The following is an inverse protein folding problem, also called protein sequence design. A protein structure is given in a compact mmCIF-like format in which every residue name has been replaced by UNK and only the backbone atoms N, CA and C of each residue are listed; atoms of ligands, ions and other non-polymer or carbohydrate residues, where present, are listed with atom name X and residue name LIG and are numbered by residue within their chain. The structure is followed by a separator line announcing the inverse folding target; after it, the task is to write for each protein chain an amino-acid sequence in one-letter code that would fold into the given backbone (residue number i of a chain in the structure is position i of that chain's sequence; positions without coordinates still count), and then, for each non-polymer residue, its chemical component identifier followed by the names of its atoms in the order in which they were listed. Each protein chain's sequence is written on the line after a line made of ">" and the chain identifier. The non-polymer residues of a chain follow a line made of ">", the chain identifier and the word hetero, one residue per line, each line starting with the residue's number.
data_IF_147805013542
#
_entry.id   IF_147805013542
#
_cell.length_a   1.000
_cell.length_b   1.000
_cell.length_c   1.000
_cell.angle_alpha   90.00
_cell.angle_beta   90.00
_cell.angle_gamma   90.00
#
_symmetry.space_group_name_H-M   'P 1'
#
loop_
_entity.id
_entity.type
_entity.pdbx_description
1 polymer ?
#
# COMPACT_ATOMS: atom_id res chain seq x y z
N UNK A 1 -30.62 25.21 15.20
CA UNK A 1 -31.91 24.36 14.94
C UNK A 1 -32.35 25.34 13.90
N UNK A 2 -32.62 24.17 12.99
CA UNK A 2 -32.99 24.29 11.50
C UNK A 2 -32.66 23.30 10.83
N UNK A 3 -32.69 22.17 11.02
CA UNK A 3 -32.33 21.30 9.77
C UNK A 3 -33.73 21.20 9.06
N UNK A 4 -33.53 21.83 7.72
CA UNK A 4 -34.48 21.60 6.34
C UNK A 4 -34.72 20.01 6.31
N UNK A 5 -35.77 19.49 7.04
CA UNK A 5 -36.34 18.39 6.85
C UNK A 5 -37.09 18.88 5.21
N UNK A 6 -36.71 18.75 4.14
CA UNK A 6 -37.49 18.96 3.20
C UNK A 6 -37.56 17.09 2.67
N UNK A 7 -38.81 16.27 3.42
CA UNK A 7 -39.16 15.09 2.54
C UNK A 7 -38.29 13.93 3.48
N UNK A 8 -38.23 13.64 4.79
CA UNK A 8 -38.03 12.04 5.62
C UNK A 8 -36.70 12.07 5.02
N UNK A 9 -35.96 12.82 4.66
CA UNK A 9 -34.15 12.37 4.45
C UNK A 9 -33.21 13.49 5.15
N UNK A 10 -32.54 12.45 5.41
CA UNK A 10 -31.55 13.05 6.45
C UNK A 10 -29.95 13.32 5.67
N UNK A 11 -29.25 13.95 5.89
CA UNK A 11 -28.03 14.56 5.26
C UNK A 11 -26.96 14.02 6.38
N UNK A 12 -25.83 13.44 6.00
CA UNK A 12 -24.81 12.75 7.06
C UNK A 12 -23.75 13.32 6.21
N UNK A 13 -22.86 14.56 6.75
CA UNK A 13 -21.96 15.20 5.97
C UNK A 13 -20.61 13.93 6.45
N UNK A 14 -19.62 13.56 5.36
CA UNK A 14 -18.20 12.78 5.53
C UNK A 14 -16.78 13.43 5.17
N UNK A 15 -16.28 12.64 5.83
CA UNK A 15 -14.43 12.82 5.85
C UNK A 15 -13.90 12.27 5.53
N UNK A 16 -13.15 11.39 4.01
CA UNK A 16 -12.25 10.85 4.30
C UNK A 16 -11.25 11.98 3.51
N UNK A 17 -9.64 11.95 4.31
CA UNK A 17 -8.66 13.06 3.91
C UNK A 17 -9.45 14.12 3.35
N UNK A 18 -9.38 14.51 2.16
CA UNK A 18 -9.25 15.56 1.46
C UNK A 18 -11.01 15.51 0.93
N UNK A 19 -11.26 14.57 0.56
CA UNK A 19 -12.63 13.93 0.15
C UNK A 19 -13.61 13.91 0.98
N UNK A 20 -14.36 15.13 0.01
CA UNK A 20 -15.80 15.51 1.35
C UNK A 20 -16.80 15.18 0.65
N UNK A 21 -18.14 14.31 1.00
CA UNK A 21 -18.98 13.31 0.80
C UNK A 21 -20.17 13.59 1.59
N UNK A 22 -21.47 13.87 1.10
CA UNK A 22 -22.38 13.78 2.27
C UNK A 22 -23.47 13.03 1.47
N UNK A 23 -23.93 11.66 2.66
CA UNK A 23 -24.49 10.71 2.63
C UNK A 23 -26.55 11.18 2.75
N UNK A 24 -26.48 11.27 1.60
CA UNK A 24 -28.57 11.24 1.72
C UNK A 24 -28.97 10.25 1.82
N UNK A 25 -29.79 9.72 3.27
CA UNK A 25 -30.70 8.53 3.39
C UNK A 25 -31.69 8.99 4.33
N UNK A 26 -32.95 7.89 4.00
CA UNK A 26 -33.51 7.82 4.48
C UNK A 26 -33.71 8.15 6.48
N UNK A 27 -34.46 8.74 7.58
CA UNK A 27 -34.63 8.29 8.30
C UNK A 27 -34.22 7.54 9.42
N UNK A 28 -34.83 6.18 8.30
CA UNK A 28 -34.93 4.56 9.58
C UNK A 28 -33.22 4.44 9.58
N UNK A 29 -32.63 5.38 8.16
CA UNK A 29 -30.92 4.24 7.92
C UNK A 29 -30.14 5.62 8.99
N UNK A 30 -30.46 6.46 8.72
CA UNK A 30 -29.80 7.65 9.22
C UNK A 30 -28.26 7.58 10.67
N UNK A 31 -30.08 6.87 11.77
CA UNK A 31 -29.24 6.74 12.93
C UNK A 31 -27.75 5.37 12.66
N UNK A 32 -28.11 4.39 12.07
CA UNK A 32 -27.26 3.44 11.86
C UNK A 32 -25.81 4.51 11.09
N UNK A 33 -26.30 4.74 9.84
CA UNK A 33 -25.28 5.33 9.44
C UNK A 33 -24.02 6.10 10.37
N UNK A 34 -24.74 7.21 10.92
CA UNK A 34 -23.84 8.06 11.84
C UNK A 34 -23.07 7.40 12.62
N UNK A 35 -23.98 6.10 13.53
CA UNK A 35 -23.18 5.26 14.44
C UNK A 35 -21.70 4.47 13.82
N UNK A 36 -21.84 3.89 12.38
CA UNK A 36 -21.02 3.17 11.66
C UNK A 36 -19.80 4.15 11.12
N UNK A 37 -19.99 5.05 10.95
CA UNK A 37 -19.60 6.25 10.12
C UNK A 37 -18.95 7.23 11.30
N UNK A 38 -19.26 7.35 12.57
CA UNK A 38 -19.11 7.95 13.37
C UNK A 38 -17.37 8.62 13.30
N UNK A 39 -16.52 8.25 13.03
CA UNK A 39 -15.00 8.77 12.75
C UNK A 39 -15.33 9.20 11.53
N UNK A 40 -15.87 9.52 10.84
CA UNK A 40 -15.97 9.85 9.71
C UNK A 40 -16.89 11.15 9.33
N UNK A 41 -18.02 11.08 10.34
CA UNK A 41 -18.69 12.25 10.45
C UNK A 41 -18.16 13.57 10.79
N UNK A 42 -18.30 14.85 9.99
CA UNK A 42 -18.44 15.80 10.15
C UNK A 42 -19.49 16.71 11.16
N UNK A 43 -19.23 17.94 11.84
CA UNK A 43 -19.48 18.73 12.66
C UNK A 43 -20.08 20.30 11.80
N UNK A 44 -19.32 20.07 10.95
CA UNK A 44 -19.04 21.60 10.05
C UNK A 44 -20.32 21.48 8.86
N UNK A 45 -21.10 22.83 9.04
CA UNK A 45 -22.62 22.51 8.07
C UNK A 45 -22.24 22.97 6.45
N UNK A 46 -20.93 23.02 6.26
CA UNK A 46 -20.77 23.34 5.14
C UNK A 46 -20.63 22.13 4.20
N UNK A 47 -21.49 22.16 3.08
CA UNK A 47 -21.54 20.63 2.58
C UNK A 47 -21.75 21.21 0.97
N UNK A 48 -20.74 20.94 0.16
CA UNK A 48 -20.54 19.55 -0.61
C UNK A 48 -19.26 19.27 -1.86
N UNK A 49 -18.80 18.31 -1.51
CA UNK A 49 -18.52 18.04 -2.41
C UNK A 49 -19.15 16.23 -3.29
N UNK A 50 -18.78 15.16 -3.32
CA UNK A 50 -19.97 13.87 -4.00
C UNK A 50 -21.12 14.58 -3.42
N UNK A 51 -22.49 13.92 -3.69
CA UNK A 51 -23.38 13.32 -3.00
C UNK A 51 -23.75 12.20 -3.59
N UNK A 52 -23.69 10.98 -2.12
CA UNK A 52 -24.21 9.88 -2.02
C UNK A 52 -25.69 9.27 -1.96
N UNK A 53 -26.36 9.04 -2.74
CA UNK A 53 -28.29 8.55 -2.63
C UNK A 53 -27.95 7.65 -1.80
N UNK A 54 -28.59 7.16 -0.69
CA UNK A 54 -29.30 5.67 -0.40
C UNK A 54 -30.56 6.17 -0.20
N UNK A 55 -31.50 4.78 -1.20
CA UNK A 55 -32.98 4.59 -1.11
C UNK A 55 -33.30 3.78 -0.13
N UNK A 56 -34.78 3.75 -0.09
CA UNK A 56 -35.43 2.91 0.87
C UNK A 56 -34.54 1.15 0.66
N UNK A 57 -34.75 0.96 -0.75
CA UNK A 57 -34.66 -0.06 -0.76
C UNK A 57 -32.77 -0.72 -0.40
N UNK A 58 -32.32 0.05 -0.42
CA UNK A 58 -30.68 0.21 -0.19
C UNK A 58 -30.05 0.75 -0.93
N UNK A 59 -30.36 1.12 -2.19
CA UNK A 59 -29.62 1.28 -4.18
C UNK A 59 -28.97 2.60 -3.24
N UNK A 60 -27.05 2.17 -3.54
CA UNK A 60 -26.06 3.44 -3.68
C UNK A 60 -26.36 4.34 -4.84
N UNK A 61 -26.54 5.70 -5.25
CA UNK A 61 -26.12 6.13 -6.26
C UNK A 61 -25.25 7.23 -5.94
N UNK A 62 -24.08 7.53 -7.01
CA UNK A 62 -23.20 8.91 -6.69
C UNK A 62 -22.61 8.79 -8.49
N UNK A 63 -22.69 10.25 -8.31
CA UNK A 63 -22.67 10.46 -10.35
C UNK A 63 -23.14 9.85 -11.36
N UNK A 64 -24.75 9.93 -10.78
CA UNK A 64 -25.39 8.64 -12.09
C UNK A 64 -24.88 7.13 -12.02
N UNK A 65 -23.78 7.02 -11.18
CA UNK A 65 -23.46 5.22 -11.55
C UNK A 65 -24.62 4.48 -10.36
N UNK A 66 -25.13 3.55 -10.42
CA UNK A 66 -25.61 2.93 -9.32
C UNK A 66 -25.14 1.04 -8.97
N UNK A 67 -25.33 1.30 -7.17
CA UNK A 67 -24.44 0.21 -6.91
C UNK A 67 -25.66 -0.79 -6.31
N UNK A 68 -26.07 -1.92 -5.83
CA UNK A 68 -26.98 -2.72 -5.25
C UNK A 68 -26.24 -3.68 -4.25
N UNK A 69 -26.64 -3.64 -3.47
CA UNK A 69 -25.78 -5.15 -2.01
C UNK A 69 -26.26 -6.01 -3.11
N UNK A 70 -25.10 -6.79 -2.63
CA UNK A 70 -24.99 -8.39 -2.86
C UNK A 70 -25.70 -9.10 -1.97
N UNK A 71 -26.07 -10.57 -2.37
CA UNK A 71 -27.10 -11.08 -1.58
C UNK A 71 -26.67 -11.53 -0.12
N UNK A 72 -24.91 -11.78 -0.06
CA UNK A 72 -24.51 -11.74 1.12
C UNK A 72 -23.53 -10.55 1.95
N UNK A 73 -24.48 -9.27 1.73
CA UNK A 73 -24.13 -8.02 2.10
C UNK A 73 -25.05 -7.52 2.50
N UNK A 74 -24.50 -6.39 3.46
CA UNK A 74 -25.34 -5.47 4.18
C UNK A 74 -25.16 -3.85 2.92
N UNK A 75 -26.13 -3.19 3.18
CA UNK A 75 -26.32 -1.83 2.71
C UNK A 75 -25.19 -0.99 2.83
N UNK A 76 -24.73 -1.47 4.42
CA UNK A 76 -23.78 -0.81 5.32
C UNK A 76 -22.04 -0.97 4.46
N UNK A 77 -21.66 -2.56 3.98
CA UNK A 77 -21.19 -2.93 3.55
C UNK A 77 -20.71 -2.14 1.63
N UNK A 78 -21.61 -2.30 1.06
CA UNK A 78 -21.77 -1.53 -0.02
C UNK A 78 -21.55 0.06 -0.10
N UNK A 79 -21.89 0.73 0.96
CA UNK A 79 -21.81 2.27 1.28
C UNK A 79 -19.99 2.42 1.80
N UNK A 80 -19.83 1.45 2.50
CA UNK A 80 -18.49 2.04 3.01
C UNK A 80 -17.60 1.51 1.85
N UNK A 81 -17.26 0.09 1.33
CA UNK A 81 -17.18 0.09 -0.12
C UNK A 81 -17.26 1.64 -1.37
N UNK A 82 -18.53 1.76 -1.56
CA UNK A 82 -19.16 3.02 -2.77
C UNK A 82 -17.97 4.37 -2.39
N UNK A 83 -17.74 4.52 -0.76
CA UNK A 83 -17.51 5.53 -0.56
C UNK A 83 -15.94 5.63 -0.66
N UNK A 84 -15.51 4.63 -0.13
CA UNK A 84 -13.62 4.75 -0.96
C UNK A 84 -13.33 4.75 -1.91
N UNK A 85 -14.22 3.80 -2.58
CA UNK A 85 -13.55 4.30 -4.18
C UNK A 85 -14.35 5.41 -4.73
N UNK A 86 -15.01 5.99 -4.36
CA UNK A 86 -15.21 7.67 -4.69
C UNK A 86 -14.28 8.33 -4.12
N UNK A 87 -13.56 8.13 -3.13
CA UNK A 87 -12.67 8.62 -2.57
C UNK A 87 -11.35 8.56 -3.22
N UNK A 88 -10.99 7.76 -3.99
CA UNK A 88 -9.82 7.06 -4.43
C UNK A 88 -9.76 7.76 -5.97
N UNK A 89 -11.38 7.64 -6.48
CA UNK A 89 -11.16 8.28 -7.84
C UNK A 89 -10.78 10.12 -7.77
N UNK A 90 -11.36 10.39 -6.66
CA UNK A 90 -11.50 11.90 -6.55
C UNK A 90 -10.17 12.26 -6.31
N UNK A 91 -9.00 11.45 -6.04
CA UNK A 91 -7.96 11.72 -5.90
C UNK A 91 -6.25 11.04 -6.76
N UNK A 92 -6.79 11.58 -8.11
CA UNK A 92 -5.88 10.85 -9.06
C UNK A 92 -4.41 11.07 -9.14
N UNK A 93 -4.26 11.94 -8.20
CA UNK A 93 -2.52 12.37 -8.36
C UNK A 93 -2.07 11.85 -7.13
N UNK A 94 -2.80 10.75 -6.29
CA UNK A 94 -1.50 10.46 -5.21
C UNK A 94 -2.03 8.40 -5.31
N UNK A 95 -0.51 8.54 -5.17
CA UNK A 95 -0.35 6.80 -5.18
C UNK A 95 -1.35 6.12 -4.31
N UNK A 96 -2.31 4.99 -3.82
CA UNK A 96 -2.86 4.59 -2.97
C UNK A 96 -1.88 3.17 -2.85
N UNK A 97 -1.44 2.64 -1.54
CA UNK A 97 -0.92 1.57 -1.24
C UNK A 97 -1.86 1.01 -0.54
N UNK A 98 -2.07 -0.57 -0.35
CA UNK A 98 -2.98 -1.23 0.40
C UNK A 98 -2.64 -1.75 1.75
N UNK A 99 -2.22 -0.76 2.88
CA UNK A 99 -1.70 -0.71 3.95
C UNK A 99 -2.77 0.02 4.61
N UNK A 100 -2.52 -0.69 6.57
CA UNK A 100 -2.76 -0.03 7.18
C UNK A 100 -1.66 0.75 8.02
N UNK A 101 -2.41 2.25 8.84
CA UNK A 101 -1.77 3.04 9.16
C UNK A 101 -1.71 3.41 10.45
N UNK A 102 -1.44 3.22 11.89
CA UNK A 102 -1.43 3.34 12.72
C UNK A 102 -0.24 4.22 13.04
N UNK A 103 -0.60 5.10 14.87
CA UNK A 103 0.60 5.80 15.01
C UNK A 103 0.32 5.56 16.60
N UNK A 104 2.12 6.28 17.33
CA UNK A 104 1.53 6.48 18.95
C UNK A 104 2.95 7.41 18.70
N UNK A 105 2.75 8.56 19.63
CA UNK A 105 2.95 9.54 19.79
C UNK A 105 3.42 10.53 18.32
N UNK A 106 2.40 10.35 17.85
CA UNK A 106 2.56 10.63 16.38
C UNK A 106 3.76 10.20 15.33
N UNK A 107 4.01 9.18 15.89
CA UNK A 107 4.92 8.25 15.32
C UNK A 107 4.20 7.12 14.49
N UNK A 108 3.92 7.24 13.24
CA UNK A 108 3.11 6.15 12.60
C UNK A 108 4.17 4.90 11.86
N UNK A 109 3.72 3.78 11.76
CA UNK A 109 4.21 2.48 11.09
C UNK A 109 2.46 2.35 10.33
N UNK A 110 3.19 1.91 9.32
CA UNK A 110 3.01 1.37 7.78
C UNK A 110 2.71 -0.11 7.98
N UNK A 111 1.53 -0.50 8.16
CA UNK A 111 1.57 -2.32 8.21
C UNK A 111 1.00 -2.87 6.51
N UNK A 112 2.05 -3.56 6.02
CA UNK A 112 2.19 -4.20 4.49
C UNK A 112 2.00 -5.44 4.36
N UNK A 113 1.48 -5.96 3.60
CA UNK A 113 1.88 -7.39 3.33
C UNK A 113 0.37 -7.88 2.45
N UNK A 114 1.00 -8.92 1.80
CA UNK A 114 -0.49 -9.47 0.92
C UNK A 114 -1.55 -9.76 1.76
N UNK A 115 -2.64 -9.65 0.60
CA UNK A 115 -4.34 -9.62 1.05
C UNK A 115 -4.56 -11.45 2.04
N UNK A 116 -5.21 -10.73 3.23
CA UNK A 116 -5.40 -11.94 4.19
C UNK A 116 -4.32 -12.09 5.22
N UNK A 117 -3.11 -11.65 5.27
CA UNK A 117 -1.73 -11.62 6.15
C UNK A 117 -2.48 -11.54 7.34
N UNK A 118 -3.49 -10.75 7.69
CA UNK A 118 -3.65 -10.34 9.00
C UNK A 118 -3.98 -8.67 9.41
N UNK A 119 -3.58 -7.79 8.53
CA UNK A 119 -3.41 -6.37 8.95
C UNK A 119 -4.21 -5.71 9.33
N UNK A 120 -5.97 -5.41 9.44
CA UNK A 120 -6.97 -4.93 9.99
C UNK A 120 -7.06 -5.86 11.21
N UNK A 121 -6.56 -7.15 11.19
CA UNK A 121 -6.39 -7.86 12.85
C UNK A 121 -5.14 -7.38 13.40
N UNK A 122 -4.09 -7.60 12.79
CA UNK A 122 -3.35 -6.15 13.91
C UNK A 122 -3.37 -4.85 14.22
N UNK A 123 -4.41 -4.52 13.28
CA UNK A 123 -4.68 -2.93 13.50
C UNK A 123 -5.21 -2.96 14.51
N UNK A 124 -6.65 -4.02 15.17
CA UNK A 124 -7.81 -3.77 15.81
C UNK A 124 -6.72 -4.39 17.53
N UNK A 125 -5.84 -4.73 17.12
CA UNK A 125 -5.04 -5.11 18.29
C UNK A 125 -3.67 -4.18 18.96
N UNK A 126 -3.48 -3.16 17.85
CA UNK A 126 -2.45 -1.95 18.19
C UNK A 126 -3.60 -0.85 18.44
N UNK A 127 -4.88 -0.68 18.15
CA UNK A 127 -5.63 0.34 18.88
C UNK A 127 -6.70 -0.04 20.04
N UNK A 128 -6.03 -1.14 20.55
CA UNK A 128 -6.62 -1.93 22.16
C UNK A 128 -5.34 -1.57 22.65
N UNK A 129 -4.16 -1.49 22.33
CA UNK A 129 -3.09 -0.99 22.92
C UNK A 129 -2.59 0.27 23.00
N UNK A 130 -3.59 1.20 22.66
CA UNK A 130 -3.29 2.03 22.71
C UNK A 130 -2.54 3.34 21.48
N UNK A 131 -2.57 2.61 20.48
CA UNK A 131 -2.60 2.88 19.05
C UNK A 131 -2.92 3.81 18.89
N UNK A 132 -3.21 5.17 17.76
CA UNK A 132 -3.87 5.81 16.89
C UNK A 132 -4.28 5.38 15.56
N UNK A 133 -5.76 5.14 15.21
CA UNK A 133 -6.10 4.84 14.35
C UNK A 133 -6.00 5.37 13.30
N UNK A 134 -5.52 5.32 12.10
CA UNK A 134 -5.58 6.27 10.74
C UNK A 134 -6.48 5.49 9.18
N UNK A 135 -5.91 4.15 9.18
CA UNK A 135 -6.64 3.25 8.40
C UNK A 135 -6.20 1.85 8.57
N UNK A 136 -6.92 1.09 7.97
CA UNK A 136 -6.93 -0.54 7.84
C UNK A 136 -6.51 -0.34 6.31
N UNK A 137 -6.66 -0.15 5.13
CA UNK A 137 -6.91 -0.31 3.62
C UNK A 137 -6.42 0.24 2.93
N UNK A 138 -6.39 1.75 3.08
CA UNK A 138 -5.76 2.63 1.86
C UNK A 138 -4.66 4.10 2.65
N UNK A 139 -3.88 4.31 2.23
CA UNK A 139 -2.63 5.28 2.30
C UNK A 139 -2.07 5.83 1.30
N UNK A 140 -2.81 7.18 1.10
CA UNK A 140 -2.07 7.85 0.01
C UNK A 140 -0.94 8.04 -0.10
N UNK A 141 -0.37 7.93 -1.04
CA UNK A 141 1.35 9.07 -0.95
C UNK A 141 1.43 9.73 -2.35
N UNK A 142 2.06 10.93 -1.59
CA UNK A 142 2.24 12.02 -2.70
C UNK A 142 3.63 12.29 -3.19
N UNK A 143 4.31 12.95 -4.08
CA UNK A 143 5.47 12.84 -4.41
C UNK A 143 6.61 13.52 -3.16
N UNK A 144 5.74 14.62 -2.26
CA UNK A 144 6.89 14.45 -1.08
C UNK A 144 6.84 13.22 -0.40
N UNK A 145 6.60 12.27 -0.58
CA UNK A 145 6.25 11.38 0.87
C UNK A 145 5.41 11.57 1.31
N UNK A 146 4.59 12.45 1.64
CA UNK A 146 3.36 12.64 2.87
C UNK A 146 2.48 11.74 2.46
N UNK A 147 1.79 11.07 3.73
CA UNK A 147 0.83 10.26 3.74
C UNK A 147 -0.47 10.80 4.10
N UNK A 148 -1.54 10.35 3.25
CA UNK A 148 -2.65 10.94 3.60
C UNK A 148 -4.16 9.74 3.42
N UNK A 149 -3.78 9.29 4.91
CA UNK A 149 -4.58 7.73 5.56
C UNK A 149 -5.84 8.14 5.02
N UNK A 150 -6.56 7.49 4.20
CA UNK A 150 -8.17 6.68 4.39
C UNK A 150 -8.81 6.37 4.53
N UNK A 151 -9.38 6.76 5.93
CA UNK A 151 -9.92 5.88 7.43
C UNK A 151 -11.02 5.62 6.75
N UNK A 152 -11.95 4.58 7.21
CA UNK A 152 -13.15 3.82 7.29
C UNK A 152 -13.43 3.30 8.58
N UNK A 153 -14.75 3.05 8.90
CA UNK A 153 -14.86 1.64 9.68
C UNK A 153 -13.58 0.29 9.73
N UNK A 154 -13.40 -0.42 10.61
CA UNK A 154 -12.77 -1.43 10.40
C UNK A 154 -13.34 -2.76 10.17
N UNK A 155 -12.97 -3.09 8.73
CA UNK A 155 -13.55 -4.32 8.05
C UNK A 155 -12.83 -5.46 8.80
N UNK A 156 -13.55 -6.27 9.47
CA UNK A 156 -13.44 -7.62 10.00
C UNK A 156 -13.96 -8.67 9.00
N UNK A 157 -12.74 -9.42 8.69
CA UNK A 157 -13.56 -10.87 7.30
C UNK A 157 -13.71 -11.72 8.50
N UNK A 158 -14.74 -12.85 8.18
CA UNK A 158 -15.17 -13.75 9.09
C UNK A 158 -14.15 -14.90 9.90
N UNK A 159 -12.72 -14.63 9.07
CA UNK A 159 -12.05 -15.71 9.68
C UNK A 159 -11.08 -15.13 10.62
N UNK A 160 -11.63 -13.61 10.95
CA UNK A 160 -10.57 -12.98 11.55
C UNK A 160 -11.89 -12.94 13.45
N UNK A 161 -13.06 -12.94 12.80
CA UNK A 161 -14.03 -12.83 14.27
C UNK A 161 -13.71 -13.58 15.42
N UNK A 162 -13.15 -14.91 15.44
CA UNK A 162 -12.55 -15.45 17.12
C UNK A 162 -11.63 -14.52 17.63
N UNK A 163 -10.83 -13.69 16.83
CA UNK A 163 -9.66 -13.18 17.25
C UNK A 163 -10.03 -11.62 17.91
N UNK A 164 -11.31 -11.56 17.71
CA UNK A 164 -11.73 -9.92 17.75
C UNK A 164 -13.10 -10.38 18.36
N UNK A 165 -13.73 -11.61 18.52
CA UNK A 165 -15.20 -11.54 19.35
C UNK A 165 -15.50 -10.65 20.10
N UNK A 166 -14.50 -9.83 21.28
CA UNK A 166 -14.89 -8.92 21.81
C UNK A 166 -15.84 -7.30 20.96
N UNK A 167 -15.42 -7.42 19.92
CA UNK A 167 -15.87 -6.47 18.86
C UNK A 167 -17.16 -6.81 18.02
N UNK A 168 -17.47 -7.91 18.47
CA UNK A 168 -18.75 -8.31 17.85
C UNK A 168 -20.20 -7.29 17.86
N UNK A 169 -20.28 -6.64 16.74
CA UNK A 169 -21.51 -5.69 16.72
C UNK A 169 -22.35 -6.13 16.98
N UNK A 170 -22.85 -7.04 16.96
CA UNK A 170 -24.27 -7.91 17.32
C UNK A 170 -24.30 -7.59 19.11
N UNK A 171 -22.86 -7.92 19.81
CA UNK A 171 -23.28 -8.07 21.12
C UNK A 171 -22.92 -6.90 22.05
N UNK A 172 -21.71 -5.52 21.12
CA UNK A 172 -22.00 -4.15 21.20
C UNK A 172 -22.92 -3.56 21.53
N UNK A 173 -23.60 -3.91 20.28
CA UNK A 173 -24.48 -2.78 19.17
C UNK A 173 -23.51 -1.27 18.59
N UNK A 174 -22.37 -1.26 18.21
CA UNK A 174 -21.25 -0.86 17.95
C UNK A 174 -20.95 -1.49 16.66
N UNK A 175 -21.74 -1.15 15.16
CA UNK A 175 -21.02 -1.33 13.74
C UNK A 175 -21.94 -2.26 13.05
N UNK A 176 -22.16 -2.57 12.38
CA UNK A 176 -22.78 -3.75 11.38
C UNK A 176 -22.15 -5.08 11.25
N UNK A 177 -23.37 -6.08 11.50
CA UNK A 177 -22.05 -7.41 11.00
C UNK A 177 -23.47 -8.02 10.33
N UNK A 178 -22.20 -8.86 9.30
CA UNK A 178 -22.87 -8.98 7.76
C UNK A 178 -22.26 -10.87 8.26
N UNK A 179 -22.51 -12.19 7.36
CA UNK A 179 -21.87 -13.45 7.79
C UNK A 179 -20.80 -13.27 7.24
N UNK A 180 -19.98 -12.51 6.30
CA UNK A 180 -18.73 -11.99 5.97
C UNK A 180 -17.61 -11.00 6.65
N UNK A 181 -18.20 -10.31 7.12
CA UNK A 181 -17.64 -8.59 7.78
C UNK A 181 -18.15 -8.24 8.51
N UNK A 182 -17.49 -7.85 9.54
CA UNK A 182 -17.78 -6.75 10.70
C UNK A 182 -17.48 -5.77 10.06
N UNK A 183 -18.27 -4.73 10.32
CA UNK A 183 -17.55 -2.86 10.03
C UNK A 183 -17.98 -2.19 11.69
N UNK A 184 -16.71 -2.19 11.94
CA UNK A 184 -16.51 -1.56 13.75
C UNK A 184 -15.70 -0.32 13.68
N UNK A 185 -16.86 0.63 13.74
CA UNK A 185 -15.43 2.38 14.27
C UNK A 185 -14.93 1.88 15.24
N UNK A 186 -13.86 2.82 14.28
CA UNK A 186 -12.04 2.60 15.16
C UNK A 186 -11.96 3.15 16.68
N UNK A 187 -12.64 4.29 16.92
CA UNK A 187 -13.21 4.59 18.25
C UNK A 187 -13.72 4.06 19.44
N UNK A 188 -14.74 2.51 18.82
CA UNK A 188 -14.87 1.41 19.84
C UNK A 188 -14.25 0.53 19.66
N UNK A 189 -12.59 0.55 19.21
CA UNK A 189 -11.79 -0.44 19.86
C UNK A 189 -10.56 0.22 20.34
N UNK A 190 -10.07 1.64 20.35
CA UNK A 190 -8.93 2.01 20.79
C UNK A 190 -9.30 3.60 21.14
N UNK A 191 -8.62 4.55 21.93
CA UNK A 191 -8.84 5.57 22.41
C UNK A 191 -9.16 6.57 21.28
N UNK A 192 -9.74 7.09 21.02
CA UNK A 192 -9.80 8.28 19.84
C UNK A 192 -10.79 8.45 19.04
N UNK A 193 -11.14 9.17 18.44
CA UNK A 193 -11.62 9.00 16.76
C UNK A 193 -10.60 8.93 15.37
N UNK A 194 -11.21 8.43 14.76
CA UNK A 194 -10.04 8.57 13.38
C UNK A 194 -9.27 9.61 13.57
N UNK A 195 -7.67 9.75 13.27
CA UNK A 195 -7.05 10.60 12.98
C UNK A 195 -7.12 10.94 11.46
N UNK A 196 -7.11 12.11 10.73
CA UNK A 196 -7.04 12.59 9.52
C UNK A 196 -5.73 13.17 9.40
N UNK A 197 -5.36 13.07 10.20
CA UNK A 197 -3.64 14.30 10.25
C UNK A 197 -2.75 13.04 10.51
N UNK A 198 -2.26 13.43 9.01
CA UNK A 198 -1.07 11.93 8.84
C UNK A 198 0.31 12.13 9.50
N UNK A 199 0.43 11.12 10.77
CA UNK A 199 1.59 10.94 11.59
C UNK A 199 2.91 11.10 10.87
N UNK A 200 4.57 11.44 11.44
CA UNK A 200 5.15 11.14 11.04
C UNK A 200 5.81 9.49 10.67
N UNK A 201 6.29 9.25 9.38
CA UNK A 201 6.09 7.54 8.89
C UNK A 201 7.61 7.47 10.00
N UNK A 202 7.70 6.57 10.65
CA UNK A 202 8.87 5.83 11.69
C UNK A 202 9.22 4.36 11.18
N UNK A 203 8.48 3.81 10.53
CA UNK A 203 8.90 2.41 10.14
C UNK A 203 7.80 1.18 8.89
N UNK A 204 8.30 0.81 8.40
CA UNK A 204 7.14 0.23 7.68
C UNK A 204 7.21 -1.21 8.01
N UNK A 205 6.28 -1.94 8.38
CA UNK A 205 6.36 -3.80 8.93
C UNK A 205 5.51 -4.71 7.55
N UNK A 206 6.02 -5.67 6.80
CA UNK A 206 5.12 -6.66 6.50
C UNK A 206 5.20 -7.81 7.20
N UNK A 207 3.60 -7.83 7.60
CA UNK A 207 3.52 -8.49 8.79
C UNK A 207 2.40 -10.42 8.38
N UNK A 208 2.44 -10.90 8.83
CA UNK A 208 2.15 -12.49 8.86
C UNK A 208 1.91 -12.97 9.79
N UNK A 209 0.14 -12.98 9.88
CA UNK A 209 -0.36 -13.76 11.60
C UNK A 209 -0.17 -14.81 11.03
N UNK A 210 0.15 -15.41 12.37
CA UNK A 210 0.47 -17.36 12.53
C UNK A 210 -0.31 -17.61 13.70
N UNK A 211 -1.34 -18.47 14.00
CA UNK A 211 -1.90 -18.74 15.28
C UNK A 211 -0.60 -19.55 15.99
N UNK A 212 -0.74 -18.80 17.32
CA UNK A 212 0.34 -19.53 18.51
C UNK A 212 1.85 -19.03 17.90
N UNK A 213 2.09 -18.17 16.42
CA UNK A 213 3.53 -18.05 16.63
C UNK A 213 4.14 -16.84 17.83
N UNK A 214 4.96 -17.28 18.29
CA UNK A 214 6.22 -16.27 18.96
C UNK A 214 6.23 -15.09 17.63
N UNK A 215 6.77 -14.06 18.51
CA UNK A 215 7.09 -12.78 17.16
C UNK A 215 8.43 -13.03 16.67
N UNK A 216 8.43 -13.04 15.42
CA UNK A 216 9.45 -13.53 14.67
C UNK A 216 9.74 -11.57 13.95
N UNK A 217 10.84 -11.31 13.91
CA UNK A 217 11.36 -9.93 12.73
C UNK A 217 12.66 -10.01 12.38
N UNK A 218 12.33 -9.52 11.27
CA UNK A 218 13.71 -9.54 10.35
C UNK A 218 13.80 -8.68 9.41
N UNK A 219 15.07 -7.64 9.86
CA UNK A 219 15.49 -6.50 8.47
C UNK A 219 14.60 -6.63 7.20
N UNK A 220 14.35 -5.79 6.37
CA UNK A 220 14.03 -5.98 5.09
C UNK A 220 14.91 -5.22 3.88
N UNK A 221 15.26 -5.58 3.08
CA UNK A 221 15.50 -4.93 1.74
C UNK A 221 14.10 -3.67 1.63
N UNK A 222 14.59 -2.41 1.25
CA UNK A 222 13.72 -1.50 0.74
C UNK A 222 12.96 -1.70 -0.47
N UNK A 223 13.66 -2.00 -1.72
CA UNK A 223 12.91 -2.81 -2.86
C UNK A 223 12.12 -3.73 -2.51
N UNK A 224 12.39 -4.96 -1.80
CA UNK A 224 11.90 -6.15 -1.32
C UNK A 224 9.99 -5.91 -1.09
N UNK A 225 10.60 -4.25 -0.08
CA UNK A 225 9.18 -4.02 0.70
C UNK A 225 8.42 -3.33 -0.27
N UNK A 226 9.03 -2.28 -1.14
CA UNK A 226 8.07 -1.80 -2.03
C UNK A 226 7.52 -2.78 -3.36
N UNK A 227 7.90 -3.71 -3.97
CA UNK A 227 7.42 -4.97 -4.53
C UNK A 227 6.69 -4.86 -3.94
N UNK A 228 6.45 -5.36 -2.68
CA UNK A 228 5.05 -6.05 -1.70
C UNK A 228 4.03 -5.29 -1.63
N UNK A 229 4.71 -3.93 -1.21
CA UNK A 229 2.97 -2.37 -1.40
C UNK A 229 2.34 -2.60 -2.99
N UNK A 230 3.62 -2.54 -3.98
CA UNK A 230 2.84 -2.39 -5.22
C UNK A 230 2.33 -3.52 -5.70
N UNK A 231 2.47 -4.77 -4.78
CA UNK A 231 1.91 -5.69 -6.31
C UNK A 231 0.17 -5.62 -5.52
N UNK A 232 0.16 -5.18 -4.41
CA UNK A 232 -1.81 -4.97 -4.51
C UNK A 232 -1.77 -3.46 -4.99
N UNK A 233 -1.06 -2.44 -5.52
CA UNK A 233 -1.63 -1.25 -5.58
C UNK A 233 -2.52 -1.36 -6.94
N UNK A 234 -3.23 -0.48 -6.72
CA UNK A 234 -4.53 -0.14 -8.22
C UNK A 234 -3.88 0.35 -9.12
N UNK A 235 -3.27 1.46 -8.12
CA UNK A 235 -2.46 2.71 -9.61
C UNK A 235 -1.09 1.96 -9.91
N UNK A 236 -0.87 1.39 -10.11
CA UNK A 236 0.17 0.87 -10.45
C UNK A 236 0.09 1.59 -12.05
N UNK A 237 -1.00 0.73 -12.40
CA UNK A 237 -1.27 1.36 -14.09
C UNK A 237 -1.31 3.07 -14.44
N UNK A 238 -1.95 3.61 -13.31
CA UNK A 238 -2.22 5.19 -13.71
C UNK A 238 -0.82 5.68 -13.05
N UNK A 239 0.48 5.26 -12.75
CA UNK A 239 1.05 6.05 -12.10
C UNK A 239 2.36 5.67 -12.78
N UNK A 240 2.30 4.88 -13.93
CA UNK A 240 3.44 4.48 -14.92
C UNK A 240 4.50 4.23 -14.15
N UNK A 241 5.78 4.58 -14.52
CA UNK A 241 7.26 4.50 -14.61
C UNK A 241 7.19 4.69 -12.51
N UNK A 242 6.51 6.22 -12.50
CA UNK A 242 6.69 6.68 -11.34
C UNK A 242 6.34 6.06 -10.04
N UNK A 243 5.46 5.37 -10.17
CA UNK A 243 5.15 4.16 -8.98
C UNK A 243 6.23 3.81 -8.13
N UNK A 244 7.13 3.30 -8.98
CA UNK A 244 8.06 2.05 -8.79
C UNK A 244 8.88 2.68 -7.53
N UNK A 245 9.50 3.96 -7.98
CA UNK A 245 10.19 5.40 -7.80
C UNK A 245 9.74 5.75 -6.72
N UNK A 246 8.44 6.32 -6.27
CA UNK A 246 7.64 6.96 -5.50
C UNK A 246 8.37 5.75 -4.19
N UNK A 247 7.56 4.82 -4.47
CA UNK A 247 7.46 3.42 -3.23
C UNK A 247 8.57 3.07 -2.48
N UNK A 248 9.59 2.82 -3.58
CA UNK A 248 11.02 2.49 -3.23
C UNK A 248 11.84 3.71 -2.16
N UNK A 249 11.08 5.07 -2.43
CA UNK A 249 12.00 6.53 -1.87
C UNK A 249 11.27 6.16 -0.70
N UNK A 250 10.02 6.01 -0.61
CA UNK A 250 9.29 5.30 0.61
C UNK A 250 9.85 4.79 1.63
N UNK A 251 10.11 3.82 1.39
CA UNK A 251 10.74 2.41 1.74
C UNK A 251 11.79 2.55 2.36
N UNK A 252 12.66 3.39 1.24
CA UNK A 252 14.38 4.04 2.06
C UNK A 252 14.44 4.71 2.80
N UNK A 253 13.52 5.32 3.29
CA UNK A 253 13.25 6.84 4.22
C UNK A 253 12.92 6.12 5.33
N UNK A 254 12.81 5.22 5.42
CA UNK A 254 12.09 4.45 7.26
C UNK A 254 12.68 2.90 7.43
N UNK A 255 13.07 2.82 8.65
CA UNK A 255 13.54 1.34 8.72
C UNK A 255 12.17 0.52 8.82
N UNK A 256 12.27 -1.31 7.62
CA UNK A 256 11.60 -1.71 6.80
C UNK A 256 12.16 -3.16 7.50
N UNK A 257 10.64 -3.87 8.30
CA UNK A 257 11.14 -5.20 8.73
C UNK A 257 9.89 -5.92 8.57
N UNK A 258 10.12 -7.18 8.47
CA UNK A 258 8.94 -8.67 8.29
C UNK A 258 8.82 -8.78 9.56
N UNK A 259 7.71 -9.16 9.84
CA UNK A 259 7.12 -9.53 11.29
C UNK A 259 6.19 -10.42 10.84
N UNK A 260 6.48 -11.99 11.71
CA UNK A 260 5.64 -12.57 11.91
C UNK A 260 4.97 -12.77 13.45
N UNK A 261 3.72 -12.80 13.79
CA UNK A 261 3.11 -13.46 15.17
C UNK A 261 2.03 -13.94 15.18
N UNK A 262 1.80 -14.19 16.64
CA UNK A 262 0.38 -14.73 17.38
C UNK A 262 -0.65 -13.78 18.15
N UNK A 263 -0.19 -12.46 17.63
CA UNK A 263 -1.02 -11.43 18.05
C UNK A 263 -0.96 -10.95 19.67
N UNK A 264 -1.02 -9.66 20.00
CA UNK A 264 -1.40 -9.79 21.40
C UNK A 264 -0.57 -8.50 22.01
N UNK A 265 0.31 -9.04 22.97
CA UNK A 265 1.22 -7.36 23.77
C UNK A 265 2.16 -7.37 23.15
N UNK A 266 3.68 -8.55 22.68
CA UNK A 266 4.47 -8.47 21.92
C UNK A 266 4.37 -8.01 20.63
N UNK A 267 3.74 -8.17 19.90
CA UNK A 267 3.58 -7.45 18.56
C UNK A 267 3.49 -5.86 18.55
N UNK A 268 2.41 -5.35 19.58
CA UNK A 268 2.33 -4.31 20.17
C UNK A 268 3.39 -3.26 20.52
N UNK A 269 4.32 -4.34 21.40
CA UNK A 269 5.82 -4.18 22.09
C UNK A 269 6.65 -3.50 20.99
N UNK A 270 6.61 -4.41 20.19
CA UNK A 270 7.82 -4.25 19.34
C UNK A 270 7.57 -3.12 17.84
N UNK A 271 6.03 -3.11 17.77
CA UNK A 271 5.89 -1.88 16.71
C UNK A 271 5.53 -0.69 17.89
N UNK A 272 5.55 -0.73 19.06
CA UNK A 272 5.71 0.57 19.84
C UNK A 272 7.31 1.26 19.53
N UNK A 273 8.28 0.18 19.53
CA UNK A 273 9.67 0.34 19.57
C UNK A 273 9.76 1.58 18.05
N UNK A 274 9.27 1.29 17.01
CA UNK A 274 9.35 2.13 15.76
C UNK A 274 8.78 3.26 16.22
N UNK A 275 7.46 3.37 17.14
CA UNK A 275 7.39 4.85 17.66
C UNK A 275 7.69 5.29 18.71
N UNK A 276 8.88 4.64 19.06
CA UNK A 276 9.64 5.66 20.50
C UNK A 276 10.97 6.37 19.95
N UNK A 277 11.29 5.52 18.58
CA UNK A 277 12.46 6.55 17.79
C UNK A 277 13.86 6.20 18.33
N UNK A 278 13.87 4.67 18.98
CA UNK A 278 14.88 4.15 19.33
C UNK A 278 15.94 4.25 18.47
N UNK A 279 16.02 3.93 17.49
CA UNK A 279 17.08 2.99 16.17
C UNK A 279 17.24 4.59 15.34
N UNK A 280 18.84 5.13 14.73
CA UNK A 280 18.54 5.71 13.55
C UNK A 280 19.18 5.01 12.91
N UNK A 281 18.17 5.29 11.74
CA UNK A 281 18.40 4.81 10.19
C UNK A 281 18.84 5.77 9.47
N UNK A 282 19.64 5.50 8.75
CA UNK A 282 20.25 6.30 7.95
C UNK A 282 19.65 6.55 6.74
N UNK A 283 18.82 6.21 6.27
CA UNK A 283 17.85 6.05 4.96
C UNK A 283 18.95 5.42 4.35
N UNK A 284 18.36 4.69 2.49
CA UNK A 284 19.12 4.14 1.51
C UNK A 284 18.79 5.32 0.79
N UNK A 285 20.28 5.47 -0.16
CA UNK A 285 20.29 6.30 -1.58
C UNK A 285 19.35 5.57 -2.44
N UNK A 286 18.89 6.55 -3.14
CA UNK A 286 17.50 6.04 -4.04
C UNK A 286 18.03 6.71 -5.61
N UNK A 287 18.76 5.81 -6.15
CA UNK A 287 19.07 6.74 -7.53
C UNK A 287 17.44 5.88 -8.71
N UNK A 288 17.27 6.83 -9.35
CA UNK A 288 16.28 6.61 -10.66
C UNK A 288 17.02 5.75 -11.94
N UNK A 289 16.16 4.74 -12.29
CA UNK A 289 16.86 4.08 -13.54
C UNK A 289 15.86 4.47 -14.54
N UNK A 290 15.98 5.35 -15.65
CA UNK A 290 15.40 5.57 -16.76
C UNK A 290 15.31 4.68 -17.83
N UNK A 291 14.60 4.37 -18.49
CA UNK A 291 14.50 4.12 -20.07
C UNK A 291 16.08 4.76 -20.86
N UNK A 292 16.76 3.93 -21.94
CA UNK A 292 17.21 4.54 -22.86
C UNK A 292 16.00 4.79 -24.35
N UNK A 293 16.68 6.65 -24.85
CA UNK A 293 15.23 7.32 -25.11
C UNK A 293 15.03 6.37 -26.54
N UNK A 294 16.14 5.41 -27.18
CA UNK A 294 16.38 5.22 -28.40
C UNK A 294 16.19 4.01 -29.04
N UNK A 295 16.16 2.86 -27.78
CA UNK A 295 16.66 1.71 -28.02
C UNK A 295 15.10 0.78 -28.53
N UNK A 296 15.27 0.10 -29.98
CA UNK A 296 13.72 -0.30 -30.41
C UNK A 296 13.78 -1.63 -29.64
N UNK A 297 12.75 -2.01 -29.10
CA UNK A 297 12.48 -3.44 -28.85
C UNK A 297 13.41 -4.16 -29.68
N UNK A 298 14.17 -5.42 -29.39
CA UNK A 298 14.50 -6.46 -30.59
C UNK A 298 13.60 -7.26 -30.54
N UNK A 299 12.54 -7.38 -31.84
CA UNK A 299 11.63 -8.41 -31.96
C UNK A 299 11.84 -9.74 -32.40
N UNK A 300 11.89 -10.42 -31.87
CA UNK A 300 12.27 -12.10 -31.62
C UNK A 300 12.68 -12.89 -30.40
N UNK A 301 12.79 -14.18 -30.62
CA UNK A 301 13.19 -14.76 -29.45
C UNK A 301 14.34 -14.31 -29.15
N UNK A 302 14.71 -15.12 -27.48
CA UNK A 302 15.79 -14.45 -26.68
C UNK A 302 17.04 -15.07 -28.04
N UNK A 303 18.25 -14.28 -28.18
CA UNK A 303 18.99 -15.12 -28.91
C UNK A 303 20.24 -15.13 -27.73
N UNK A 304 21.12 -16.11 -27.33
CA UNK A 304 21.56 -16.21 -26.36
C UNK A 304 23.09 -14.98 -26.13
N UNK A 305 23.22 -14.61 -24.80
CA UNK A 305 24.10 -13.12 -24.87
C UNK A 305 25.78 -13.41 -25.56
N UNK A 306 26.34 -13.14 -26.28
CA UNK A 306 27.77 -13.32 -26.96
C UNK A 306 28.16 -12.01 -25.88
N UNK A 307 29.43 -11.79 -25.86
CA UNK A 307 30.36 -11.02 -25.12
C UNK A 307 30.52 -10.05 -26.26
N UNK A 308 30.89 -9.79 -27.38
CA UNK A 308 30.62 -9.22 -28.48
C UNK A 308 30.12 -8.04 -28.44
N UNK A 309 28.75 -8.42 -28.01
CA UNK A 309 27.74 -7.48 -28.14
C UNK A 309 27.93 -6.69 -27.37
N UNK A 310 26.93 -5.00 -27.77
CA UNK A 310 26.53 -4.37 -27.19
C UNK A 310 25.31 -4.27 -26.41
N UNK A 311 24.59 -3.69 -25.43
CA UNK A 311 23.77 -4.39 -24.44
C UNK A 311 23.27 -3.15 -23.84
N UNK A 312 21.72 -2.43 -23.94
CA UNK A 312 21.81 -1.67 -23.09
C UNK A 312 20.34 -1.72 -22.14
N UNK A 313 19.90 -0.69 -21.24
CA UNK A 313 18.45 -0.84 -20.81
C UNK A 313 17.68 -1.19 -22.02
N UNK A 314 16.52 -1.93 -21.78
CA UNK A 314 15.58 -2.33 -22.64
C UNK A 314 14.68 -0.95 -22.91
N UNK A 315 14.26 -0.85 -24.08
CA UNK A 315 13.04 0.64 -24.05
C UNK A 315 11.72 0.55 -23.07
N UNK A 316 10.97 1.38 -22.98
CA UNK A 316 9.68 2.05 -22.07
C UNK A 316 10.06 1.14 -20.54
N UNK A 317 11.07 0.73 -20.16
CA UNK A 317 11.49 0.37 -18.53
C UNK A 317 11.46 1.37 -17.60
N UNK A 318 11.32 1.78 -16.64
CA UNK A 318 11.60 2.61 -15.45
C UNK A 318 11.26 1.73 -13.99
N UNK A 319 12.45 1.89 -13.06
CA UNK A 319 12.52 1.67 -12.04
C UNK A 319 13.57 2.69 -10.99
N UNK A 320 13.94 2.08 -9.26
CA UNK A 320 14.57 2.78 -8.78
C UNK A 320 15.47 1.80 -8.12
N UNK A 321 17.33 1.79 -8.31
CA UNK A 321 17.84 1.02 -7.65
C UNK A 321 17.77 2.23 -5.89
N UNK A 322 17.81 0.92 -4.91
CA UNK A 322 18.10 1.18 -3.90
C UNK A 322 19.75 0.25 -3.08
N UNK A 323 20.84 1.34 -2.49
CA UNK A 323 21.97 -0.10 -2.38
C UNK A 323 22.02 -0.70 -3.04
N UNK A 324 22.02 -1.95 -2.82
CA UNK A 324 22.37 -2.84 -4.39
C UNK A 324 21.21 -3.72 -4.52
N UNK A 325 20.14 -3.46 -4.31
CA UNK A 325 18.98 -3.81 -5.59
C UNK A 325 18.20 -2.89 -6.55
N UNK A 326 17.88 -3.10 -7.44
CA UNK A 326 16.43 -2.29 -8.13
C UNK A 326 14.90 -3.49 -8.53
N UNK A 327 14.54 -2.44 -8.90
CA UNK A 327 13.11 -2.32 -8.95
C UNK A 327 12.77 -1.94 -10.22
N UNK A 328 12.52 -2.89 -11.10
CA UNK A 328 12.04 -2.60 -12.56
C UNK A 328 10.78 -2.58 -12.95
N UNK A 329 10.16 -1.68 -13.33
CA UNK A 329 9.04 -1.75 -14.29
C UNK A 329 9.06 -1.92 -15.48
N UNK A 330 8.67 -2.75 -16.47
CA UNK A 330 9.03 -3.72 -17.52
C UNK A 330 8.07 -2.80 -18.46
N UNK A 331 8.18 -2.57 -19.62
CA UNK A 331 7.36 -2.51 -20.90
C UNK A 331 5.71 -3.01 -20.79
N UNK A 332 5.22 -4.47 -20.61
CA UNK A 332 4.25 -5.16 -20.42
C UNK A 332 4.00 -5.18 -18.74
N UNK A 333 4.37 -4.05 -17.92
CA UNK A 333 3.82 -3.32 -16.82
C UNK A 333 4.49 -4.69 -15.61
N UNK A 334 5.01 -5.62 -16.35
CA UNK A 334 5.52 -6.63 -14.67
C UNK A 334 6.61 -5.89 -13.83
N UNK A 335 6.93 -6.15 -12.51
CA UNK A 335 7.34 -5.89 -11.53
C UNK A 335 8.88 -6.64 -11.51
N UNK A 336 10.02 -6.17 -11.79
CA UNK A 336 11.10 -6.88 -11.78
C UNK A 336 11.97 -6.93 -10.37
N UNK A 337 12.25 -7.23 -9.82
CA UNK A 337 13.01 -7.02 -8.87
C UNK A 337 14.19 -7.95 -9.06
N UNK A 338 15.71 -7.15 -8.82
CA UNK A 338 17.08 -7.18 -9.74
C UNK A 338 17.82 -7.90 -7.80
N UNK A 339 18.63 -8.43 -7.90
CA UNK A 339 19.71 -8.98 -6.70
C UNK A 339 20.73 -8.02 -7.17
N UNK A 340 21.79 -8.50 -6.24
CA UNK A 340 22.94 -7.62 -6.11
C UNK A 340 23.68 -7.54 -7.72
N UNK A 341 24.00 -8.84 -8.21
CA UNK A 341 24.78 -8.71 -9.19
C UNK A 341 23.69 -8.41 -10.57
N UNK A 342 22.44 -8.80 -10.53
CA UNK A 342 21.94 -8.23 -11.68
C UNK A 342 21.59 -6.65 -11.35
N UNK A 343 21.92 -6.34 -10.22
CA UNK A 343 21.89 -4.45 -10.39
C UNK A 343 23.37 -4.02 -11.20
N UNK A 344 24.46 -4.96 -10.17
CA UNK A 344 25.52 -4.19 -11.09
C UNK A 344 25.58 -4.42 -12.03
N UNK A 345 25.31 -5.43 -12.86
CA UNK A 345 25.35 -5.66 -14.18
C UNK A 345 24.68 -4.77 -14.81
N UNK A 346 23.18 -4.51 -14.78
CA UNK A 346 22.58 -4.02 -15.53
C UNK A 346 22.90 -2.04 -15.40
N UNK A 347 23.52 -1.83 -14.26
CA UNK A 347 23.80 -0.39 -14.13
C UNK A 347 25.32 -0.20 -14.90
N UNK A 348 25.83 -1.05 -15.26
CA UNK A 348 26.76 -0.66 -16.35
C UNK A 348 26.85 -0.88 -17.81
N UNK A 349 25.20 -1.27 -17.98
CA UNK A 349 24.68 -1.50 -19.72
C UNK A 349 24.43 -0.06 -19.94
N UNK A 350 25.24 0.53 -20.66
CA UNK A 350 25.16 2.09 -21.62
C UNK A 350 24.73 1.83 -22.66
N UNK A 351 24.61 0.41 -23.43
CA UNK A 351 24.06 0.57 -24.79
C UNK A 351 24.94 0.90 -25.69
N UNK A 352 26.27 0.81 -25.52
CA UNK A 352 27.40 1.86 -26.74
C UNK A 352 28.63 0.95 -26.22
N UNK A 353 29.16 0.32 -25.56
CA UNK A 353 30.34 -0.48 -24.92
C UNK A 353 30.14 -1.77 -24.71
N UNK A 354 30.82 -2.49 -25.49
CA UNK A 354 30.69 -3.99 -25.69
C UNK A 354 31.16 -4.71 -24.28
N UNK A 355 30.39 -5.81 -24.23
CA UNK A 355 30.31 -6.58 -22.81
C UNK A 355 31.66 -7.26 -22.40
N UNK A 356 32.72 -7.30 -23.65
CA UNK A 356 33.82 -7.91 -23.48
C UNK A 356 34.62 -7.03 -22.29
N UNK A 357 34.36 -5.64 -23.10
CA UNK A 357 34.93 -4.80 -22.54
C UNK A 357 34.93 -4.35 -20.78
N UNK A 358 33.00 -4.27 -21.01
CA UNK A 358 32.61 -3.99 -19.36
C UNK A 358 33.56 -5.30 -18.70
N UNK A 359 33.71 -7.08 -19.01
CA UNK A 359 33.85 -7.71 -18.70
C UNK A 359 35.36 -7.59 -18.23
N UNK A 360 35.80 -6.78 -19.00
CA UNK A 360 38.11 -6.73 -18.53
C UNK A 360 37.79 -5.77 -17.45
N UNK A 361 36.96 -4.77 -17.77
CA UNK A 361 37.03 -3.51 -17.13
C UNK A 361 36.99 -4.00 -15.43
N UNK A 362 35.44 -4.85 -15.16
CA UNK A 362 35.21 -5.42 -14.16
C UNK A 362 36.27 -6.18 -13.27
N UNK A 363 36.78 -7.31 -14.14
CA UNK A 363 37.68 -8.41 -13.78
C UNK A 363 39.03 -7.43 -12.94
N UNK A 364 39.54 -6.10 -13.79
CA UNK A 364 40.78 -5.79 -13.59
C UNK A 364 40.45 -4.48 -12.27
N UNK A 365 38.80 -4.21 -12.04
CA UNK A 365 38.67 -3.67 -10.53
C UNK A 365 38.57 -4.41 -9.56
N UNK A 366 38.20 -5.48 -9.87
CA UNK A 366 38.44 -6.34 -8.55
C UNK A 366 38.75 -7.42 -8.21
N UNK A 367 40.19 -7.69 -9.45
CA UNK A 367 41.07 -8.50 -9.09
C UNK A 367 41.04 -9.97 -9.47
N UNK A 368 40.22 -9.97 -10.34
CA UNK A 368 39.32 -11.43 -10.77
C UNK A 368 39.64 -11.89 -12.34
N UNK A 369 40.12 -12.94 -12.27
CA UNK A 369 40.09 -13.73 -13.47
C UNK A 369 38.35 -13.32 -14.67
N UNK A 370 39.41 -12.78 -16.05
CA UNK A 370 38.22 -12.15 -17.04
C UNK A 370 37.35 -13.47 -17.55
N UNK A 371 37.89 -14.80 -17.76
CA UNK A 371 36.56 -15.86 -18.03
C UNK A 371 36.01 -16.08 -17.44
N UNK A 372 36.31 -16.33 -16.01
CA UNK A 372 35.25 -16.44 -14.84
C UNK A 372 34.40 -15.06 -14.61
N UNK A 373 34.76 -14.35 -14.49
CA UNK A 373 33.75 -13.22 -14.86
C UNK A 373 32.78 -12.92 -15.85
N UNK A 374 33.54 -13.35 -16.81
CA UNK A 374 32.84 -13.22 -18.26
C UNK A 374 31.58 -14.45 -18.36
N UNK A 375 31.75 -15.59 -17.93
CA UNK A 375 30.92 -16.52 -17.42
C UNK A 375 29.73 -16.56 -16.53
N UNK A 376 29.77 -15.68 -15.27
CA UNK A 376 29.35 -15.31 -14.46
C UNK A 376 28.40 -13.94 -15.53
N UNK A 377 28.85 -13.23 -15.90
CA UNK A 377 28.72 -12.12 -16.71
C UNK A 377 27.49 -12.46 -17.68
N UNK A 378 27.46 -13.44 -18.78
CA UNK A 378 26.65 -14.23 -19.74
C UNK A 378 25.34 -14.85 -19.14
N UNK A 379 25.61 -15.48 -18.12
CA UNK A 379 24.43 -15.98 -17.08
C UNK A 379 23.48 -14.77 -16.84
N UNK A 380 24.10 -14.07 -15.79
CA UNK A 380 23.30 -12.92 -15.41
C UNK A 380 22.68 -12.11 -16.51
N UNK A 381 23.43 -11.84 -17.62
CA UNK A 381 22.52 -10.97 -18.66
C UNK A 381 21.65 -11.35 -19.71
N UNK A 382 22.06 -13.09 -20.10
CA UNK A 382 20.76 -13.88 -20.05
C UNK A 382 19.61 -13.84 -19.63
N UNK A 383 19.34 -13.70 -18.35
CA UNK A 383 18.41 -13.32 -17.33
C UNK A 383 17.88 -12.17 -17.45
N UNK A 384 18.57 -11.59 -17.19
CA UNK A 384 18.19 -9.73 -17.87
C UNK A 384 17.43 -9.66 -18.85
N UNK A 385 18.12 -10.16 -20.15
CA UNK A 385 17.52 -10.14 -21.73
C UNK A 385 15.94 -10.96 -21.78
N UNK A 386 15.71 -12.28 -20.59
CA UNK A 386 14.61 -13.05 -20.53
C UNK A 386 13.28 -12.08 -19.62
N UNK A 387 14.20 -11.49 -19.09
CA UNK A 387 12.99 -10.57 -17.91
C UNK A 387 12.92 -9.57 -18.59
N UNK A 388 13.22 -8.92 -19.87
CA UNK A 388 12.71 -7.89 -20.63
C UNK A 388 13.54 -6.83 -20.00
N UNK A 389 14.55 -6.42 -19.35
CA UNK A 389 15.06 -5.21 -18.78
C UNK A 389 16.34 -4.94 -19.26
N UNK A 390 16.59 -6.09 -20.26
CA UNK A 390 17.70 -5.41 -21.45
C UNK A 390 17.88 -5.81 -22.77
N UNK A 391 18.28 -5.17 -23.77
CA UNK A 391 18.09 -5.83 -24.96
C UNK A 391 19.25 -5.21 -25.82
#
# INVERSE_FOLDING_TARGET
>A
MSSETLGGRVRVPVRIDRYLATIDVSEAIASSTRGLLVDLVRTDTEVVGALIVVDDRGRITVDGRQWDAGQDQTVFDQLVYVLLQASLDADPDRLHLHAGLVSRSNRGVLIGGHAGCGKSTLVAQLLRAGFDYHTDERVAVDDALALGPLPKPLSVVAGSFPVLAEFDPTATGHGVASPRLWHVPASVIGPGSARTSPPELAGIALVEYRVGAALDSAEMHPITVARVLLADSIDVDRYGSRGPLLVTRLCASVPCRSVIHGGGADVAGFLSGFATGTDSFAGAEVTQILAASDARPASGAPVPVDLRSVLGPASGIAGAAAADRALIRTDSGALVELDEGQTAWFQLLDGYTALNVLVREVAESIGLDEHAIGASAVSVLNGLVALGVAA
#
